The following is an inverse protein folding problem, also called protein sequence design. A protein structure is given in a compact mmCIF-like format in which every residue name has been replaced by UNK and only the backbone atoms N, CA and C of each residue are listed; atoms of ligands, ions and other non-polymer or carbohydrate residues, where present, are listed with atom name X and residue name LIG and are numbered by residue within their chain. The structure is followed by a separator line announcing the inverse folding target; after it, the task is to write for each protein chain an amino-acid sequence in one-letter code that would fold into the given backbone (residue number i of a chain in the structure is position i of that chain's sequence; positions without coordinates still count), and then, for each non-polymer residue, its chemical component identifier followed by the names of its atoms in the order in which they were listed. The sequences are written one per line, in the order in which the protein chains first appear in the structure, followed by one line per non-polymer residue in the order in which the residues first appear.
data_IF_734930762202
#
_entry.id   IF_734930762202
#
_cell.length_a   1.000
_cell.length_b   1.000
_cell.length_c   1.000
_cell.angle_alpha   90.00
_cell.angle_beta   90.00
_cell.angle_gamma   90.00
#
_symmetry.space_group_name_H-M   'P 1'
#
loop_
_entity.id
_entity.type
_entity.pdbx_description
1 polymer ?
#
# COMPACT_ATOMS: atom_id res chain seq x y z
N UNK A 1 -10.51 -7.39 -19.57
CA UNK A 1 -9.14 -8.24 -19.40
C UNK A 1 -9.11 -9.18 -19.44
N UNK A 2 -8.24 -9.89 -20.25
CA UNK A 2 -8.03 -11.73 -20.35
C UNK A 2 -7.82 -12.35 -19.43
N UNK A 3 -8.11 -13.47 -19.01
CA UNK A 3 -7.94 -14.01 -18.17
C UNK A 3 -5.94 -14.27 -17.86
N UNK A 4 -5.35 -14.32 -19.09
CA UNK A 4 -3.90 -15.00 -19.40
C UNK A 4 -3.23 -13.33 -18.54
N UNK A 5 -4.01 -12.00 -18.97
CA UNK A 5 -2.98 -11.35 -18.66
C UNK A 5 -3.45 -10.99 -16.78
N UNK A 6 -4.72 -11.22 -16.19
CA UNK A 6 -4.82 -11.42 -14.93
C UNK A 6 -3.98 -11.85 -13.86
N UNK A 7 -3.94 -14.08 -14.54
CA UNK A 7 -3.05 -14.70 -13.87
C UNK A 7 -1.15 -14.32 -14.17
N UNK A 8 -1.03 -13.63 -15.01
CA UNK A 8 0.54 -12.82 -15.41
C UNK A 8 0.49 -11.72 -14.45
N UNK A 9 -0.64 -10.68 -13.94
CA UNK A 9 -0.15 -9.73 -13.15
C UNK A 9 -0.56 -10.50 -11.44
N UNK A 10 -0.82 -11.31 -11.22
CA UNK A 10 -1.11 -11.74 -9.94
C UNK A 10 0.59 -12.51 -10.29
N UNK A 11 0.94 -13.22 -10.64
CA UNK A 11 2.41 -14.03 -10.84
C UNK A 11 3.30 -12.81 -10.60
N UNK A 12 3.04 -11.99 -11.26
CA UNK A 12 4.53 -10.83 -11.16
C UNK A 12 4.02 -10.26 -10.06
N UNK A 13 2.90 -9.80 -9.17
CA UNK A 13 3.05 -9.11 -7.83
C UNK A 13 3.52 -9.88 -6.98
N UNK A 14 3.40 -11.27 -6.96
CA UNK A 14 3.21 -12.56 -6.04
C UNK A 14 5.31 -12.55 -6.24
N UNK A 15 5.85 -12.33 -7.18
CA UNK A 15 7.52 -11.87 -7.38
C UNK A 15 8.15 -10.99 -6.93
N UNK A 16 6.92 -9.69 -7.30
CA UNK A 16 7.62 -8.39 -6.41
C UNK A 16 7.42 -8.34 -4.86
N UNK A 17 6.42 -9.37 -4.48
CA UNK A 17 6.37 -8.95 -2.79
C UNK A 17 7.62 -10.29 -2.63
N UNK A 18 8.01 -11.68 -3.38
CA UNK A 18 9.50 -12.35 -2.64
C UNK A 18 10.07 -11.46 -2.94
N UNK A 19 10.53 -10.52 -3.88
CA UNK A 19 11.62 -9.92 -4.16
C UNK A 19 11.94 -8.88 -3.03
N UNK A 20 10.57 -8.41 -2.75
CA UNK A 20 10.78 -6.89 -1.91
C UNK A 20 11.39 -7.81 -0.19
N UNK A 21 11.33 -8.88 -0.35
CA UNK A 21 11.75 -9.48 1.57
C UNK A 21 13.50 -10.18 0.95
N UNK A 22 14.27 -9.43 -0.11
CA UNK A 22 15.46 -10.01 -0.23
C UNK A 22 16.42 -9.21 0.08
N UNK A 23 17.83 -9.65 0.91
CA UNK A 23 18.36 -8.73 0.98
C UNK A 23 18.88 -7.39 0.22
N UNK A 24 18.98 -7.57 -1.02
CA UNK A 24 19.44 -6.85 -2.35
C UNK A 24 18.47 -5.78 -3.04
N UNK A 25 17.53 -6.92 -3.80
CA UNK A 25 16.98 -5.79 -4.15
C UNK A 25 16.00 -4.83 -3.31
N UNK A 26 15.26 -6.21 -2.03
CA UNK A 26 14.28 -5.45 -1.13
C UNK A 26 15.02 -4.45 -0.22
N UNK A 27 16.10 -4.15 -0.06
CA UNK A 27 16.44 -2.96 0.79
C UNK A 27 16.74 -2.14 -0.43
N UNK A 28 17.24 -2.10 -1.84
CA UNK A 28 16.90 -0.90 -2.65
C UNK A 28 15.35 -0.47 -3.00
N UNK A 29 14.14 -1.25 -2.95
CA UNK A 29 12.87 -0.95 -2.63
C UNK A 29 12.82 -0.29 -1.62
N UNK A 30 13.19 -0.77 -0.93
CA UNK A 30 12.99 0.11 0.84
C UNK A 30 13.65 1.22 0.72
N UNK A 31 15.05 1.82 0.39
CA UNK A 31 15.29 3.00 0.01
C UNK A 31 14.18 3.91 -0.66
N UNK A 32 13.84 3.11 -2.02
CA UNK A 32 13.07 3.95 -2.46
C UNK A 32 12.02 4.17 -1.90
N UNK A 33 11.18 3.69 -1.00
CA UNK A 33 9.96 4.06 -0.34
C UNK A 33 10.83 5.06 1.02
N UNK A 34 11.87 5.07 1.17
CA UNK A 34 12.36 6.27 2.51
C UNK A 34 12.07 7.13 1.48
N UNK A 35 12.71 7.20 0.13
CA UNK A 35 12.51 8.57 -0.16
C UNK A 35 11.31 9.00 -0.81
N UNK A 36 10.09 8.35 -1.10
CA UNK A 36 9.06 8.95 -1.56
C UNK A 36 8.41 8.86 -0.27
N UNK A 37 8.51 8.29 1.16
CA UNK A 37 7.89 9.04 2.34
C UNK A 37 8.73 10.34 2.52
N UNK A 38 9.82 10.41 2.67
CA UNK A 38 10.53 11.99 3.20
C UNK A 38 9.91 12.78 1.93
N UNK A 39 10.33 12.53 0.66
CA UNK A 39 9.51 13.74 -0.18
C UNK A 39 7.95 14.04 -0.51
N UNK A 40 7.13 12.77 -0.62
CA UNK A 40 5.99 13.17 -1.21
C UNK A 40 4.98 12.61 0.10
N UNK A 41 5.38 12.37 1.24
CA UNK A 41 4.43 12.18 2.57
C UNK A 41 4.43 12.97 3.73
N UNK A 42 5.87 13.29 4.07
CA UNK A 42 6.06 14.32 5.47
C UNK A 42 6.25 15.47 4.93
N UNK A 43 6.59 16.24 4.02
CA UNK A 43 6.55 17.63 3.37
C UNK A 43 4.75 17.56 3.59
N UNK A 44 3.64 17.41 3.00
CA UNK A 44 2.17 17.55 3.01
C UNK A 44 2.42 17.26 4.38
N UNK A 45 1.96 16.44 4.75
CA UNK A 45 1.94 15.53 6.43
C UNK A 45 2.07 16.88 7.11
N UNK A 46 3.33 17.28 7.59
CA UNK A 46 4.08 18.33 8.12
C UNK A 46 3.32 20.00 7.63
N UNK A 47 2.65 20.33 6.53
CA UNK A 47 2.11 21.00 6.40
C UNK A 47 0.47 21.08 6.92
N UNK A 48 0.03 20.09 6.85
CA UNK A 48 -1.41 19.69 7.18
C UNK A 48 -1.09 19.79 8.49
N UNK A 49 -0.20 19.07 9.29
CA UNK A 49 -0.38 19.35 10.68
C UNK A 49 -0.24 21.15 11.47
N UNK A 50 0.36 21.61 10.78
CA UNK A 50 0.75 22.99 11.46
C UNK A 50 -0.68 24.01 10.93
N UNK A 51 -1.51 23.61 9.62
CA UNK A 51 -2.82 24.40 9.56
C UNK A 51 -3.61 23.68 10.65
N UNK A 52 -3.57 22.42 10.95
CA UNK A 52 -4.53 22.01 12.26
C UNK A 52 -3.92 22.38 13.58
N UNK A 53 -2.93 22.56 13.88
CA UNK A 53 -2.41 23.01 15.03
C UNK A 53 -2.63 24.77 15.02
N UNK A 54 -2.64 25.55 14.13
CA UNK A 54 -3.05 27.11 14.12
C UNK A 54 -4.22 26.98 14.12
N UNK A 55 -5.36 26.20 13.89
CA UNK A 55 -6.81 26.10 14.59
C UNK A 55 -7.02 24.90 15.89
N UNK A 56 -6.52 25.39 16.36
CA UNK A 56 -6.35 24.89 17.85
C UNK A 56 -6.59 23.50 17.45
N UNK A 57 -6.59 21.85 16.83
CA UNK A 57 -6.88 20.91 17.01
C UNK A 57 -5.08 20.47 16.56
N UNK A 58 -4.61 19.58 18.08
CA UNK A 58 -3.66 18.80 18.31
C UNK A 58 -3.56 17.57 17.83
N UNK A 59 -3.03 17.22 16.92
CA UNK A 59 -3.21 16.03 17.12
C UNK A 59 -1.82 15.01 16.80
N UNK A 60 -1.74 13.79 17.50
CA UNK A 60 -0.63 13.58 17.91
C UNK A 60 -0.17 12.53 16.48
N UNK A 61 0.75 12.72 16.52
CA UNK A 61 1.34 11.47 15.58
C UNK A 61 1.42 10.75 15.57
N UNK A 62 0.82 9.84 16.55
CA UNK A 62 -0.02 8.51 17.04
C UNK A 62 -1.34 8.61 16.75
N UNK A 63 -1.83 9.51 16.49
CA UNK A 63 -3.21 9.33 16.56
C UNK A 63 -3.84 9.47 15.10
N UNK A 64 -3.01 10.48 13.98
CA UNK A 64 -2.52 10.22 13.38
C UNK A 64 -2.19 9.09 11.90
N UNK A 65 -1.57 8.51 12.93
CA UNK A 65 -1.31 7.02 12.31
C UNK A 65 -1.90 6.22 12.21
N UNK A 66 -3.35 5.95 13.36
CA UNK A 66 -4.29 5.13 13.74
C UNK A 66 -5.31 5.61 12.81
N UNK A 67 -5.71 7.11 12.24
CA UNK A 67 -6.88 7.59 11.47
C UNK A 67 -6.35 7.26 10.20
N UNK A 68 -5.09 7.24 9.87
CA UNK A 68 -4.93 7.18 8.71
C UNK A 68 -4.77 4.98 8.34
N UNK A 69 -4.47 4.50 9.37
CA UNK A 69 -4.44 3.38 9.34
C UNK A 69 -5.95 2.61 9.01
N UNK A 70 -6.82 3.37 9.58
CA UNK A 70 -8.20 3.06 10.24
C UNK A 70 -9.24 3.13 8.73
N UNK A 71 -8.48 4.47 8.10
CA UNK A 71 -8.67 5.10 6.65
C UNK A 71 -8.56 3.86 5.74
N UNK A 72 -7.19 3.00 5.76
CA UNK A 72 -6.80 2.53 4.78
C UNK A 72 -7.64 1.24 5.00
N UNK A 73 -7.74 0.35 6.00
CA UNK A 73 -8.66 -0.68 6.46
C UNK A 73 -9.57 -0.39 5.42
N UNK A 74 -10.46 0.74 6.15
CA UNK A 74 -11.93 0.91 5.33
C UNK A 74 -11.85 0.31 3.86
N UNK A 75 -10.93 0.92 3.24
CA UNK A 75 -10.43 1.22 2.21
C UNK A 75 -10.34 -0.58 1.48
N UNK A 76 -9.85 -1.02 2.15
CA UNK A 76 -9.43 -2.35 1.92
C UNK A 76 -11.14 -3.56 1.87
N UNK A 77 -11.83 -3.00 3.04
CA UNK A 77 -13.21 -3.32 2.94
C UNK A 77 -14.18 -3.05 1.74
N UNK A 78 -13.72 -1.61 1.95
CA UNK A 78 -14.69 -1.80 0.88
C UNK A 78 -14.37 -1.87 -0.65
N UNK A 79 -13.28 -2.64 -0.98
CA UNK A 79 -12.46 -3.08 -2.44
C UNK A 79 -13.21 -4.22 -2.19
N UNK A 80 -12.79 -5.02 -1.10
CA UNK A 80 -13.66 -6.35 -0.83
C UNK A 80 -14.93 -6.23 -1.38
N UNK A 81 -15.37 -5.76 -0.65
CA UNK A 81 -17.12 -5.92 -0.74
C UNK A 81 -17.29 -5.39 -1.89
N UNK A 82 -16.60 -4.25 -2.95
CA UNK A 82 -17.25 -4.18 -3.93
C UNK A 82 -16.38 -5.43 -5.30
N UNK A 83 -15.25 -6.08 -5.21
CA UNK A 83 -15.13 -7.70 -5.78
C UNK A 83 -15.89 -8.25 -5.52
N UNK A 84 -16.26 -8.67 -4.21
CA UNK A 84 -17.22 -9.68 -3.99
C UNK A 84 -18.63 -9.10 -4.97
N UNK A 85 -19.72 -8.03 -4.88
CA UNK A 85 -20.91 -7.51 -5.61
C UNK A 85 -20.38 -8.16 -6.73
N UNK A 86 -19.23 -7.63 -7.37
CA UNK A 86 -18.61 -7.83 -9.15
C UNK A 86 -18.82 -9.64 -9.21
N UNK A 87 -18.44 -10.38 -8.66
CA UNK A 87 -18.41 -11.94 -8.22
C UNK A 87 -19.68 -12.28 -8.60
N UNK A 88 -20.71 -11.95 -8.07
CA UNK A 88 -22.20 -12.45 -7.64
C UNK A 88 -22.94 -11.67 -9.10
N UNK A 89 -22.51 -11.02 -9.57
CA UNK A 89 -23.11 -10.65 -10.77
C UNK A 89 -22.68 -10.96 -12.19
N UNK A 90 -21.46 -11.89 -12.21
CA UNK A 90 -20.97 -13.05 -13.03
C UNK A 90 -20.11 -11.20 -14.03
N UNK A 91 -19.94 -10.65 -13.42
CA UNK A 91 -19.31 -9.26 -14.23
C UNK A 91 -17.48 -9.70 -14.28
N UNK A 92 -17.55 -11.56 -14.96
CA UNK A 92 -15.99 -11.69 -14.69
C UNK A 92 -14.89 -10.87 -14.85
N UNK A 93 -14.72 -10.32 -15.98
CA UNK A 93 -13.95 -9.33 -16.47
C UNK A 93 -13.76 -7.98 -15.49
N UNK A 94 -15.01 -7.61 -14.95
CA UNK A 94 -14.40 -6.22 -14.15
C UNK A 94 -14.39 -6.73 -13.05
N UNK A 95 -14.97 -8.00 -12.18
CA UNK A 95 -14.53 -8.54 -10.97
C UNK A 95 -12.90 -9.16 -10.79
N UNK A 96 -12.30 -9.23 -11.96
CA UNK A 96 -10.82 -9.45 -12.31
C UNK A 96 -9.91 -8.04 -11.93
N UNK A 97 -10.69 -6.96 -12.43
CA UNK A 97 -9.74 -5.81 -12.63
C UNK A 97 -10.06 -5.28 -10.96
N UNK A 98 -11.55 -6.20 -10.15
CA UNK A 98 -11.81 -5.21 -8.96
C UNK A 98 -10.49 -6.03 -7.72
N UNK A 99 -10.33 -7.30 -8.06
CA UNK A 99 -9.62 -7.88 -7.30
C UNK A 99 -8.22 -7.59 -7.12
N UNK A 100 -7.76 -7.33 -8.60
CA UNK A 100 -6.49 -7.15 -8.62
C UNK A 100 -5.81 -5.74 -7.92
N UNK A 101 -6.84 -4.91 -8.05
CA UNK A 101 -7.12 -3.62 -6.99
C UNK A 101 -6.99 -3.61 -5.76
N UNK A 102 -8.08 -4.86 -5.28
CA UNK A 102 -7.77 -5.01 -3.51
C UNK A 102 -6.31 -5.98 -3.60
N UNK A 103 -5.76 -6.74 -4.24
CA UNK A 103 -4.22 -7.29 -4.02
C UNK A 103 -3.56 -6.18 -4.67
N UNK A 104 -3.49 -5.27 -5.07
CA UNK A 104 -2.80 -4.27 -4.90
C UNK A 104 -2.76 -3.24 -3.86
N UNK A 105 -3.77 -3.27 -3.24
CA UNK A 105 -4.04 -2.28 -1.58
C UNK A 105 -3.55 -3.37 -0.66
N UNK A 106 -3.51 -4.49 -0.55
CA UNK A 106 -2.81 -5.69 0.09
C UNK A 106 -1.65 -5.69 0.05
N UNK A 107 -0.73 -5.92 -1.37
CA UNK A 107 0.55 -6.42 -1.37
C UNK A 107 1.36 -4.64 -1.43
N UNK A 108 1.17 -3.57 -1.68
CA UNK A 108 1.60 -2.78 -1.51
C UNK A 108 2.16 -2.16 -0.08
N UNK A 109 1.57 -2.05 1.32
CA UNK A 109 2.34 -2.25 2.34
C UNK A 109 3.21 -3.42 2.61
N UNK A 110 2.79 -4.79 2.55
CA UNK A 110 3.43 -5.64 2.78
C UNK A 110 4.74 -5.43 2.17
N UNK A 111 4.88 -5.15 1.07
CA UNK A 111 6.40 -4.85 0.29
C UNK A 111 6.85 -4.03 0.69
N UNK A 112 6.64 -2.58 0.98
CA UNK A 112 7.18 -1.30 1.82
C UNK A 112 7.80 -1.67 2.97
N UNK A 113 6.59 -2.68 3.76
CA UNK A 113 6.88 -3.10 4.93
C UNK A 113 8.12 -4.48 4.70
N UNK A 114 8.42 -4.97 4.38
CA UNK A 114 9.40 -6.30 3.81
C UNK A 114 10.43 -5.31 3.55
N UNK A 115 10.71 -4.55 2.55
CA UNK A 115 11.79 -3.72 2.09
C UNK A 115 12.08 -2.99 3.06
N UNK A 116 11.90 -2.74 3.83
CA UNK A 116 12.08 -1.89 5.29
C UNK A 116 12.74 -2.30 5.85
N UNK A 117 12.18 -3.37 6.43
CA UNK A 117 13.46 -3.95 7.02
C UNK A 117 14.30 -4.84 6.36
N UNK A 118 14.47 -5.43 4.98
CA UNK A 118 15.32 -5.76 4.66
C UNK A 118 16.36 -4.38 4.36
N UNK A 119 16.25 -3.31 4.13
CA UNK A 119 16.80 -2.12 4.27
C UNK A 119 17.49 -1.99 5.63
N UNK A 120 17.11 -2.25 6.34
CA UNK A 120 17.02 -1.74 7.58
C UNK A 120 18.39 -2.90 8.52
N UNK A 121 18.31 -4.46 7.81
CA UNK A 121 19.21 -5.17 8.31
C UNK A 121 20.59 -5.23 7.10
N UNK A 122 20.37 -4.83 6.26
CA UNK A 122 21.46 -4.27 5.06
C UNK A 122 22.06 -3.06 5.50
N UNK A 123 21.88 -2.24 6.59
CA UNK A 123 22.59 -1.08 6.92
C UNK A 123 23.06 -1.10 8.15
N UNK A 124 24.72 -1.18 8.33
CA UNK A 124 25.31 -0.90 9.43
C UNK A 124 24.99 0.33 10.47
#
# INVERSE_FOLDING_TARGET
MSQRAFISLLVLLAVLVALSATSFPGAMIGFLFGIAIAFFVAGPAMLIGKVLENNGIVISGQTALWLLAGFYALLILFAAFQTWRRLQRQETGQARSAGLRLALLVALPAIAWLSVNAMQEAWP
#
